data_IF_077428105199
#
_entry.id   IF_077428105199
#
_cell.length_a   1.000
_cell.length_b   1.000
_cell.length_c   1.000
_cell.angle_alpha   90.00
_cell.angle_beta   90.00
_cell.angle_gamma   90.00
#
_symmetry.space_group_name_H-M   'P 1'
#
loop_
_entity.id
_entity.type
_entity.pdbx_description
1 polymer ?
#
# COMPACT_ATOMS: atom_id res chain seq x y z
N UNK A 1 13.15 51.64 17.92
CA UNK A 1 12.10 50.79 18.94
C UNK A 1 11.45 50.23 18.13
N UNK A 2 10.37 50.93 17.78
CA UNK A 2 8.85 50.28 16.82
C UNK A 2 9.15 49.08 16.01
N UNK A 3 10.16 49.83 14.91
CA UNK A 3 10.70 48.91 13.95
C UNK A 3 11.48 47.61 14.36
N UNK A 4 12.13 47.71 15.15
CA UNK A 4 12.74 46.06 15.66
C UNK A 4 11.80 45.14 16.78
N UNK A 5 11.01 45.82 17.07
CA UNK A 5 9.80 45.37 17.67
C UNK A 5 8.76 43.90 16.46
N UNK A 6 8.50 45.24 15.33
CA UNK A 6 8.06 44.68 14.67
C UNK A 6 8.37 43.76 13.84
N UNK A 7 10.09 43.87 13.39
CA UNK A 7 10.87 42.92 12.86
C UNK A 7 10.82 41.36 13.71
N UNK A 8 11.32 41.85 14.97
CA UNK A 8 10.53 40.33 15.70
C UNK A 8 9.13 39.40 15.40
N UNK A 9 8.56 40.38 15.75
CA UNK A 9 7.21 40.00 15.89
C UNK A 9 6.77 39.02 14.41
N UNK A 10 6.92 39.36 13.28
CA UNK A 10 7.28 38.98 11.82
C UNK A 10 8.38 37.70 11.65
N UNK A 11 9.36 37.71 12.55
CA UNK A 11 9.61 36.64 12.55
C UNK A 11 9.30 35.40 13.09
N UNK A 12 8.63 35.75 14.71
CA UNK A 12 7.88 35.08 15.43
C UNK A 12 6.71 34.62 14.56
N UNK A 13 6.15 35.22 14.16
CA UNK A 13 4.67 35.13 12.81
C UNK A 13 5.30 33.76 11.78
N UNK A 14 6.20 34.25 10.76
CA UNK A 14 6.69 33.17 10.14
C UNK A 14 7.13 32.10 10.58
N UNK A 15 8.44 31.87 12.03
CA UNK A 15 8.18 30.58 12.59
C UNK A 15 7.33 29.85 13.03
N UNK A 16 6.05 30.09 13.94
CA UNK A 16 4.83 29.95 13.82
C UNK A 16 4.37 29.42 12.68
N UNK A 17 3.90 29.63 11.73
CA UNK A 17 3.70 29.50 10.13
C UNK A 17 4.06 28.21 9.83
N UNK A 18 5.63 28.11 9.90
CA UNK A 18 6.24 26.95 9.13
C UNK A 18 6.22 26.17 9.94
N UNK A 19 6.02 26.15 11.84
CA UNK A 19 5.66 24.92 12.66
C UNK A 19 4.75 24.33 12.39
N UNK A 20 3.60 25.11 12.37
CA UNK A 20 2.27 24.52 11.76
C UNK A 20 2.08 23.43 10.81
N UNK A 21 2.52 24.52 9.76
CA UNK A 21 2.55 23.34 8.07
C UNK A 21 3.37 22.02 8.41
N UNK A 22 4.33 22.57 9.06
CA UNK A 22 5.19 21.35 9.44
C UNK A 22 4.65 19.74 10.43
N UNK A 23 3.95 20.42 11.31
CA UNK A 23 2.94 19.73 12.27
C UNK A 23 1.46 19.18 11.39
N UNK A 24 1.25 19.72 10.68
CA UNK A 24 0.28 19.50 9.74
C UNK A 24 0.53 18.15 8.58
N UNK A 25 1.37 18.48 7.77
CA UNK A 25 1.81 17.62 6.92
C UNK A 25 2.68 16.59 7.49
N UNK A 26 3.31 16.33 8.28
CA UNK A 26 3.41 15.12 9.54
C UNK A 26 2.00 14.35 9.77
N UNK A 27 1.43 14.95 10.51
CA UNK A 27 0.05 14.44 10.91
C UNK A 27 -0.87 13.89 9.31
N UNK A 28 -1.11 14.43 8.40
CA UNK A 28 -1.79 14.46 7.43
C UNK A 28 -1.15 13.18 7.36
N UNK A 29 0.13 12.94 6.44
CA UNK A 29 1.13 11.94 5.94
C UNK A 29 0.69 10.60 6.72
N UNK A 30 0.87 10.70 8.13
CA UNK A 30 0.31 9.60 9.10
C UNK A 30 -1.07 9.15 8.95
N UNK A 31 -1.70 10.13 8.93
CA UNK A 31 -3.29 9.61 8.52
C UNK A 31 -3.80 8.92 7.26
N UNK A 32 -2.66 9.34 5.96
CA UNK A 32 -3.05 9.03 4.55
C UNK A 32 -2.22 7.52 5.01
N UNK A 33 -0.86 7.19 5.19
CA UNK A 33 -0.83 5.65 5.11
C UNK A 33 -1.66 4.82 6.05
N UNK A 34 -1.81 4.76 7.38
CA UNK A 34 -2.82 4.61 8.38
C UNK A 34 -4.41 4.31 7.78
N UNK A 35 -4.85 5.26 7.01
CA UNK A 35 -6.08 4.74 5.97
C UNK A 35 -5.87 3.59 4.82
N UNK A 36 -4.41 4.62 4.19
CA UNK A 36 -4.37 3.44 3.04
C UNK A 36 -4.08 1.49 3.35
N UNK A 37 -3.05 1.59 4.63
CA UNK A 37 -2.93 0.32 5.13
C UNK A 37 -4.42 -0.41 5.79
N UNK A 38 -5.17 0.10 6.24
CA UNK A 38 -6.72 -0.56 6.67
C UNK A 38 -7.67 -0.46 5.13
N UNK A 39 -7.81 0.29 4.46
CA UNK A 39 -8.02 0.15 3.05
C UNK A 39 -7.81 -0.97 2.68
N UNK A 40 -6.13 -1.29 2.52
CA UNK A 40 -5.68 -2.60 1.97
C UNK A 40 -6.03 -3.71 2.60
N UNK A 41 -6.17 -3.95 3.81
CA UNK A 41 -6.59 -4.84 4.89
C UNK A 41 -7.64 -5.56 4.30
N UNK A 42 -8.92 -4.39 4.78
CA UNK A 42 -10.05 -4.90 4.21
C UNK A 42 -10.18 -5.39 2.80
N UNK A 43 -9.44 -4.49 1.34
CA UNK A 43 -9.76 -5.15 0.86
C UNK A 43 -8.93 -6.42 0.48
N UNK A 44 -8.01 -6.83 1.13
CA UNK A 44 -7.62 -8.62 0.71
C UNK A 44 -8.27 -9.58 1.67
N UNK A 45 -9.30 -9.38 2.94
CA UNK A 45 -10.21 -10.27 3.31
C UNK A 45 -11.56 -9.99 2.98
N UNK A 46 -12.09 -8.82 1.85
CA UNK A 46 -13.09 -9.09 1.03
C UNK A 46 -12.86 -9.92 -0.27
N UNK A 47 -12.04 -9.65 -0.69
CA UNK A 47 -11.27 -10.47 -1.81
C UNK A 47 -11.16 -12.19 -1.24
N UNK A 48 -10.82 -12.41 -0.27
CA UNK A 48 -10.33 -13.47 0.69
C UNK A 48 -11.43 -14.50 0.58
N UNK A 49 -12.57 -13.80 1.09
CA UNK A 49 -14.06 -14.27 1.15
C UNK A 49 -14.96 -14.10 0.28
N UNK A 50 -14.22 -14.08 -1.05
CA UNK A 50 -15.09 -14.13 -2.36
C UNK A 50 -14.69 -15.39 -2.99
N UNK A 51 -13.37 -15.66 -2.52
CA UNK A 51 -12.71 -16.75 -3.76
C UNK A 51 -13.68 -18.20 -2.91
N UNK A 52 -13.91 -19.18 -4.03
CA UNK A 52 -13.79 -20.33 -3.34
C UNK A 52 -12.80 -21.35 -3.48
N UNK A 53 -12.06 -21.65 -2.27
CA UNK A 53 -10.47 -22.36 -2.87
C UNK A 53 -10.51 -23.61 -3.20
N UNK A 54 -11.96 -24.18 -3.38
CA UNK A 54 -12.23 -25.50 -3.98
C UNK A 54 -12.28 -25.70 -5.72
N UNK A 55 -12.91 -24.55 -6.60
CA UNK A 55 -12.61 -24.39 -7.16
C UNK A 55 -11.18 -23.87 -8.41
N UNK A 56 -11.75 -23.58 -9.63
CA UNK A 56 -10.33 -22.67 -9.93
C UNK A 56 -10.70 -20.83 -9.97
N UNK A 57 -9.55 -20.85 -8.35
CA UNK A 57 -8.97 -19.31 -8.03
C UNK A 57 -8.16 -18.42 -8.76
N UNK A 58 -7.94 -19.08 -9.83
CA UNK A 58 -7.18 -18.38 -10.73
C UNK A 58 -7.96 -17.38 -12.44
N UNK A 59 -9.15 -17.99 -12.54
CA UNK A 59 -10.04 -17.70 -13.16
C UNK A 59 -11.18 -16.27 -12.37
N UNK A 60 -11.39 -17.12 -11.12
CA UNK A 60 -12.19 -16.38 -9.82
C UNK A 60 -11.66 -14.93 -9.46
N UNK A 61 -10.14 -14.61 -9.64
CA UNK A 61 -9.71 -13.59 -9.42
C UNK A 61 -9.42 -13.05 -10.61
N UNK A 62 -9.16 -13.42 -11.30
CA UNK A 62 -9.40 -12.19 -12.76
C UNK A 62 -10.79 -11.64 -12.76
N UNK A 63 -11.82 -12.76 -12.52
CA UNK A 63 -13.46 -12.09 -12.43
C UNK A 63 -13.62 -10.96 -11.46
N UNK A 64 -13.28 -11.06 -10.53
CA UNK A 64 -13.27 -10.43 -9.55
C UNK A 64 -12.42 -9.05 -10.05
N UNK A 65 -11.13 -8.87 -10.39
CA UNK A 65 -10.53 -7.85 -10.75
C UNK A 65 -11.04 -7.24 -12.05
N UNK A 66 -11.75 -7.57 -12.65
CA UNK A 66 -12.44 -6.93 -13.94
C UNK A 66 -14.08 -6.45 -13.40
N UNK A 67 -14.35 -6.83 -12.97
CA UNK A 67 -15.44 -6.56 -11.54
C UNK A 67 -15.25 -5.22 -10.88
N UNK A 68 -14.44 -4.97 -10.77
CA UNK A 68 -13.75 -4.26 -9.48
C UNK A 68 -13.71 -3.11 -10.73
N UNK A 69 -12.71 -2.59 -11.30
CA UNK A 69 -12.45 -2.07 -12.31
C UNK A 69 -11.78 -0.86 -12.23
N UNK A 70 -11.44 -1.56 -10.82
CA UNK A 70 -9.98 -0.39 -10.07
C UNK A 70 -8.58 -0.42 -11.31
N UNK A 71 -8.44 -0.10 -11.80
CA UNK A 71 -6.97 0.01 -12.67
C UNK A 71 -5.84 0.60 -11.29
N UNK A 72 -6.01 0.59 -10.12
CA UNK A 72 -5.30 1.22 -9.17
C UNK A 72 -4.86 -0.44 -8.47
N UNK A 73 -5.51 -1.03 -8.30
CA UNK A 73 -5.01 -1.83 -7.69
C UNK A 73 -4.98 -3.16 -8.26
N UNK A 74 -3.86 -4.43 -8.00
CA UNK A 74 -3.18 -5.71 -8.51
C UNK A 74 -3.73 -6.13 -7.84
N UNK A 75 -3.85 -7.83 -7.82
CA UNK A 75 -4.14 -8.52 -6.86
C UNK A 75 -2.93 -10.07 -7.58
N UNK A 76 -2.31 -10.37 -6.52
CA UNK A 76 -1.49 -11.81 -6.63
C UNK A 76 -2.22 -12.61 -6.13
N UNK A 77 -2.12 -13.91 -6.39
CA UNK A 77 -2.01 -15.25 -5.42
C UNK A 77 -1.19 -15.78 -5.27
N UNK A 78 -0.62 -16.28 -3.46
CA UNK A 78 0.52 -16.41 -3.83
C UNK A 78 0.49 -17.70 -2.81
N UNK A 79 1.39 -19.36 -3.02
CA UNK A 79 1.44 -19.98 -2.50
C UNK A 79 2.15 -19.90 -1.45
N UNK A 80 2.10 -20.19 0.08
CA UNK A 80 2.69 -20.79 1.37
C UNK A 80 4.06 -20.75 0.58
N UNK A 81 4.70 -21.06 -0.30
CA UNK A 81 6.12 -21.50 -0.47
C UNK A 81 6.39 -19.87 -1.26
N UNK A 82 6.00 -19.45 -1.51
CA UNK A 82 6.20 -18.26 -2.22
C UNK A 82 5.69 -18.11 -3.68
N UNK A 83 5.73 -19.15 -4.40
CA UNK A 83 5.18 -19.50 -5.61
C UNK A 83 3.99 -18.47 -6.25
N UNK A 84 3.99 -17.39 -6.98
CA UNK A 84 2.95 -17.36 -8.08
C UNK A 84 2.31 -17.82 -8.71
N UNK A 85 0.49 -17.74 -8.41
CA UNK A 85 0.26 -18.84 -8.77
C UNK A 85 -1.17 -18.30 -10.08
N UNK A 86 -1.31 -16.90 -9.57
CA UNK A 86 -2.29 -16.25 -10.66
C UNK A 86 -1.59 -14.65 -10.75
N UNK A 87 -2.18 -13.52 -11.45
CA UNK A 87 -1.50 -12.23 -11.14
C UNK A 87 -2.45 -11.37 -12.15
N UNK A 88 -3.30 -10.21 -11.46
CA UNK A 88 -4.23 -9.70 -12.47
C UNK A 88 -3.68 -8.90 -13.45
N UNK A 89 -2.12 -8.55 -13.35
CA UNK A 89 -1.78 -7.86 -14.43
C UNK A 89 -0.82 -8.77 -15.24
N UNK A 90 -0.26 -9.99 -14.89
CA UNK A 90 1.09 -10.83 -15.63
C UNK A 90 0.48 -11.80 -16.14
N UNK A 91 0.03 -12.31 -17.03
CA UNK A 91 -0.54 -13.30 -17.59
C UNK A 91 0.43 -14.55 -17.48
N UNK A 92 1.93 -14.27 -17.52
CA UNK A 92 2.75 -15.19 -17.47
C UNK A 92 3.46 -15.55 -16.07
N UNK A 93 2.58 -15.77 -15.29
CA UNK A 93 2.97 -16.00 -13.57
C UNK A 93 4.38 -16.87 -13.80
N UNK A 94 4.31 -17.92 -14.62
CA UNK A 94 5.86 -19.21 -14.61
C UNK A 94 7.24 -17.80 -14.33
N UNK A 95 7.21 -16.56 -14.51
CA UNK A 95 8.25 -15.66 -15.55
C UNK A 95 8.47 -15.22 -13.72
N UNK A 96 7.43 -14.77 -12.99
CA UNK A 96 7.60 -14.35 -11.88
C UNK A 96 8.79 -14.67 -10.88
N UNK A 97 9.51 -14.21 -10.04
CA UNK A 97 10.42 -15.01 -9.28
C UNK A 97 9.74 -15.37 -8.05
N UNK A 98 10.39 -16.25 -7.15
CA UNK A 98 9.60 -16.41 -5.62
C UNK A 98 9.67 -15.30 -4.79
N UNK A 99 8.08 -15.03 -4.22
CA UNK A 99 7.81 -13.94 -3.42
C UNK A 99 7.79 -14.29 -2.03
N UNK A 100 8.57 -14.97 -1.60
CA UNK A 100 8.37 -15.55 -0.18
C UNK A 100 9.45 -14.24 0.72
N UNK A 101 10.92 -14.14 -0.11
CA UNK A 101 11.09 -13.30 0.69
C UNK A 101 11.04 -11.81 0.98
N UNK A 102 9.67 -11.25 -0.01
CA UNK A 102 8.99 -10.11 0.28
C UNK A 102 8.60 -9.93 2.08
N UNK A 103 8.91 -8.44 2.30
CA UNK A 103 8.53 -8.06 3.87
C UNK A 103 7.37 -8.77 3.60
N UNK A 104 6.19 -7.75 3.05
CA UNK A 104 4.97 -7.90 2.94
C UNK A 104 4.10 -9.85 3.32
N UNK A 105 5.13 -10.50 2.60
CA UNK A 105 5.14 -11.90 2.93
C UNK A 105 5.24 -12.76 3.77
N UNK A 106 6.29 -12.49 4.39
CA UNK A 106 7.03 -12.95 5.65
C UNK A 106 5.97 -12.57 7.18
N UNK A 107 5.74 -11.00 6.64
CA UNK A 107 4.99 -10.38 7.85
C UNK A 107 3.60 -11.23 8.11
N UNK A 108 2.85 -11.32 7.15
CA UNK A 108 1.62 -11.77 6.56
C UNK A 108 1.69 -13.70 6.99
N UNK A 109 3.00 -14.08 6.94
CA UNK A 109 3.24 -15.68 7.21
C UNK A 109 3.23 -15.79 8.67
N UNK A 110 4.01 -15.23 9.55
CA UNK A 110 4.26 -14.97 10.77
C UNK A 110 2.89 -14.37 11.37
N UNK A 111 2.21 -13.41 11.20
CA UNK A 111 1.25 -12.47 11.90
C UNK A 111 -0.48 -12.62 11.57
N UNK A 112 -0.34 -13.08 9.82
CA UNK A 112 -1.41 -13.13 9.42
C UNK A 112 -2.15 -11.70 8.34
N UNK A 113 -0.80 -10.79 8.55
CA UNK A 113 -1.36 -9.39 7.73
C UNK A 113 0.40 -9.06 7.69
N UNK A 114 0.33 -8.71 6.23
CA UNK A 114 1.86 -7.89 5.81
C UNK A 114 1.34 -6.64 5.24
N UNK A 115 2.33 -5.86 5.51
CA UNK A 115 2.35 -4.39 4.90
C UNK A 115 3.64 -3.98 4.55
N UNK A 116 4.09 -3.19 3.34
CA UNK A 116 5.33 -2.56 2.77
C UNK A 116 4.66 -1.48 1.94
N UNK A 117 5.57 -0.35 1.97
CA UNK A 117 6.16 0.30 0.84
C UNK A 117 7.02 0.92 0.59
N UNK A 118 7.26 0.29 -0.76
CA UNK A 118 8.05 0.43 -1.84
C UNK A 118 8.16 0.79 -3.11
N UNK A 119 9.63 1.17 -3.59
CA UNK A 119 9.46 1.39 -4.72
C UNK A 119 9.30 0.30 -5.58
N UNK A 120 8.59 0.66 -6.71
CA UNK A 120 7.78 -1.05 -7.70
C UNK A 120 9.58 -0.75 -8.49
N UNK A 121 10.02 -1.73 -8.89
CA UNK A 121 11.17 -2.42 -9.77
C UNK A 121 10.93 -2.09 -11.02
N UNK A 122 9.36 -2.23 -11.82
CA UNK A 122 8.65 -2.23 -12.94
C UNK A 122 8.35 -0.88 -12.88
N UNK A 123 7.25 -0.03 -12.25
CA UNK A 123 6.78 1.31 -12.51
C UNK A 123 7.61 2.41 -12.32
N UNK A 124 8.72 2.33 -11.51
CA UNK A 124 9.51 2.84 -10.79
C UNK A 124 9.14 4.13 -9.70
N UNK A 125 8.32 3.97 -9.32
CA UNK A 125 7.19 4.52 -8.53
C UNK A 125 6.98 3.82 -7.16
N UNK A 126 6.45 4.78 -6.37
CA UNK A 126 6.21 4.22 -4.85
C UNK A 126 4.79 3.72 -4.97
N UNK A 127 5.14 2.08 -4.31
CA UNK A 127 3.40 1.94 -4.18
C UNK A 127 3.84 0.77 -2.99
N UNK A 128 2.24 0.68 -2.17
CA UNK A 128 2.20 0.20 -1.10
C UNK A 128 1.79 -1.19 -1.64
N UNK A 129 1.89 -2.33 -0.69
CA UNK A 129 1.89 -4.38 -0.59
C UNK A 129 1.08 -3.99 0.46
N UNK A 130 0.18 -5.18 0.42
CA UNK A 130 -0.32 -6.14 1.43
C UNK A 130 -0.74 -7.09 1.54
N UNK A 131 -0.69 -8.29 2.48
CA UNK A 131 -0.35 -10.09 2.18
C UNK A 131 -1.00 -10.34 3.47
#
# INVERSE_FOLDING_TARGET
MRKAILTKFIHLLFLALVLNTFIALVVTSSVLLKRSREDMHFALESVDRMLDYTGNVEEQLMDLSDLTNDNNSRYTLIRMDGTVVADTEVAQVNQMGNHLERKEVKDALATGYGYSVRRSGTLGMQMAYAA
#
